data_IF_609418780033
#
_entry.id   IF_609418780033
#
_cell.length_a   1.000
_cell.length_b   1.000
_cell.length_c   1.000
_cell.angle_alpha   90.00
_cell.angle_beta   90.00
_cell.angle_gamma   90.00
#
_symmetry.space_group_name_H-M   'P 1'
#
loop_
_entity.id
_entity.type
_entity.pdbx_description
1 polymer ?
#
# COMPACT_ATOMS: atom_id res chain seq x y z
N UNK A 1 6.31 -26.09 14.15
CA UNK A 1 6.24 -24.15 13.10
C UNK A 1 5.03 -24.07 12.17
N UNK A 2 4.13 -24.28 12.76
CA UNK A 2 2.85 -23.78 11.72
C UNK A 2 2.43 -21.99 12.39
N UNK A 3 3.00 -21.99 13.14
CA UNK A 3 2.34 -20.86 13.03
C UNK A 3 3.06 -19.61 12.56
N UNK A 4 4.55 -19.34 12.43
CA UNK A 4 4.76 -18.75 11.39
C UNK A 4 4.49 -18.51 9.82
N UNK A 5 4.18 -19.13 9.19
CA UNK A 5 3.23 -19.88 7.87
C UNK A 5 1.38 -19.51 8.15
N UNK A 6 1.41 -19.67 8.93
CA UNK A 6 -0.11 -19.24 9.25
C UNK A 6 -0.24 -17.75 9.96
N UNK A 7 0.54 -17.20 10.58
CA UNK A 7 0.02 -16.35 11.08
C UNK A 7 0.64 -15.07 10.26
N UNK A 8 1.27 -15.18 8.90
CA UNK A 8 1.61 -14.26 8.07
C UNK A 8 0.16 -14.16 7.33
N UNK A 9 -0.51 -15.21 6.88
CA UNK A 9 -1.71 -15.15 5.96
C UNK A 9 -2.78 -14.64 6.81
N UNK A 10 -2.94 -14.63 8.10
CA UNK A 10 -3.66 -13.91 9.29
C UNK A 10 -3.70 -12.18 9.52
N UNK A 11 -2.40 -11.98 9.57
CA UNK A 11 -1.62 -11.07 9.73
C UNK A 11 -1.98 -9.94 8.38
N UNK A 12 -1.73 -10.53 7.15
CA UNK A 12 -2.61 -10.27 6.08
C UNK A 12 -3.81 -9.47 6.19
N UNK A 13 -4.81 -9.85 6.49
CA UNK A 13 -6.15 -9.57 6.50
C UNK A 13 -6.17 -8.04 7.72
N UNK A 14 -5.60 -7.64 8.67
CA UNK A 14 -5.74 -6.61 9.30
C UNK A 14 -4.95 -5.10 9.12
N UNK A 15 -3.86 -6.32 7.93
CA UNK A 15 -2.50 -5.03 7.52
C UNK A 15 -3.40 -4.30 6.37
N UNK A 16 -3.72 -5.48 5.66
CA UNK A 16 -4.56 -4.72 4.08
C UNK A 16 -5.73 -3.63 4.74
N UNK A 17 -6.36 -3.52 5.34
CA UNK A 17 -7.51 -3.28 6.11
C UNK A 17 -6.69 -1.76 7.04
N UNK A 18 -6.22 -2.35 7.49
CA UNK A 18 -5.14 -0.75 8.23
C UNK A 18 -4.42 0.45 6.90
N UNK A 19 -3.51 -0.77 6.53
CA UNK A 19 -3.02 0.36 4.96
C UNK A 19 -4.46 0.86 4.07
N UNK A 20 -5.89 0.27 3.67
CA UNK A 20 -6.41 0.82 2.95
C UNK A 20 -7.30 1.93 3.92
N UNK A 21 -7.35 2.13 5.40
CA UNK A 21 -7.64 3.08 6.12
C UNK A 21 -6.71 4.21 6.16
N UNK A 22 -5.16 4.05 6.12
CA UNK A 22 -4.02 5.01 6.42
C UNK A 22 -3.83 5.58 4.83
N UNK A 23 -4.13 5.19 3.72
CA UNK A 23 -4.14 5.60 2.98
C UNK A 23 -4.94 6.59 2.20
N UNK A 24 -6.48 6.15 2.32
CA UNK A 24 -7.36 7.32 2.59
C UNK A 24 -7.33 8.90 3.13
N UNK A 25 -6.38 8.44 4.48
CA UNK A 25 -6.28 9.26 5.34
C UNK A 25 -4.98 10.36 4.65
N UNK A 26 -4.02 9.27 4.41
CA UNK A 26 -2.69 9.78 3.89
C UNK A 26 -3.42 10.83 1.96
N UNK A 27 -4.63 10.53 1.08
CA UNK A 27 -4.78 11.17 0.31
C UNK A 27 -5.76 12.19 0.62
N UNK A 28 -6.79 12.23 1.64
CA UNK A 28 -7.18 13.46 2.08
C UNK A 28 -6.21 14.59 2.76
N UNK A 29 -5.35 14.00 3.67
CA UNK A 29 -3.74 15.14 3.70
C UNK A 29 -3.40 16.02 2.93
N UNK A 30 -3.16 14.91 2.07
CA UNK A 30 -2.25 15.29 0.89
C UNK A 30 -2.72 16.05 -0.39
N UNK A 31 -4.28 15.92 -0.57
CA UNK A 31 -5.23 16.37 -1.45
C UNK A 31 -5.41 18.25 -0.79
N UNK A 32 -5.37 17.97 0.50
CA UNK A 32 -5.95 19.42 0.98
C UNK A 32 -4.23 20.84 0.67
N UNK A 33 -3.52 19.73 0.82
CA UNK A 33 -2.35 20.38 0.61
C UNK A 33 -1.94 20.52 -0.74
N UNK A 34 -2.06 19.52 -1.15
CA UNK A 34 -1.75 19.82 -3.35
C UNK A 34 -2.57 21.10 -3.55
N UNK A 35 -3.89 21.41 -3.01
CA UNK A 35 -5.00 21.90 -3.14
C UNK A 35 -4.81 23.36 -2.71
N UNK A 36 -4.33 23.87 -1.76
CA UNK A 36 -3.97 24.83 -1.13
C UNK A 36 -2.54 25.61 -1.33
N UNK A 37 -1.68 24.70 -1.90
CA UNK A 37 -0.23 25.03 -2.32
C UNK A 37 -0.36 25.07 -4.15
N UNK A 38 -1.65 24.83 -4.75
CA UNK A 38 -1.70 24.73 -6.50
C UNK A 38 -0.50 24.07 -6.67
N UNK A 39 -0.23 22.57 -6.22
CA UNK A 39 1.01 21.88 -6.67
C UNK A 39 0.27 20.61 -7.59
N UNK A 40 0.19 20.83 -8.52
CA UNK A 40 -0.16 19.60 -9.38
C UNK A 40 0.37 18.12 -8.42
N UNK A 41 -0.06 17.39 -7.92
CA UNK A 41 0.05 15.85 -7.47
C UNK A 41 -0.97 15.19 -7.51
N UNK A 42 -0.34 13.56 -7.13
CA UNK A 42 -1.05 12.47 -7.35
C UNK A 42 -2.63 12.12 -6.73
N UNK A 43 -2.78 13.04 -5.39
CA UNK A 43 -4.00 12.97 -4.67
C UNK A 43 -4.84 13.78 -5.35
N UNK A 44 -5.17 15.12 -5.92
CA UNK A 44 -6.00 15.85 -6.72
C UNK A 44 -6.28 15.23 -7.83
N UNK A 45 -5.02 14.66 -8.86
CA UNK A 45 -5.15 13.94 -9.67
C UNK A 45 -6.44 12.90 -9.60
N UNK A 46 -5.91 12.02 -8.62
CA UNK A 46 -6.92 10.75 -8.03
C UNK A 46 -8.50 11.45 -7.82
N UNK A 47 -8.84 12.59 -7.22
CA UNK A 47 -9.85 13.12 -6.80
C UNK A 47 -10.41 13.52 -7.71
N UNK A 48 -10.03 13.84 -8.81
CA UNK A 48 -10.71 14.93 -10.39
C UNK A 48 -11.00 13.61 -10.98
N UNK A 49 -10.12 12.61 -11.62
CA UNK A 49 -10.38 11.37 -12.07
C UNK A 49 -11.55 10.48 -11.33
N UNK A 50 -11.54 10.29 -10.00
CA UNK A 50 -13.14 9.88 -9.52
C UNK A 50 -13.99 10.86 -9.79
N UNK A 51 -13.99 12.34 -9.79
CA UNK A 51 -15.57 13.26 -9.76
C UNK A 51 -15.61 13.30 -11.71
N UNK A 52 -14.83 13.17 -12.42
CA UNK A 52 -14.94 12.79 -13.94
C UNK A 52 -15.31 11.49 -14.16
N UNK A 53 -15.32 10.62 -13.58
CA UNK A 53 -15.69 9.62 -14.03
C UNK A 53 -14.89 8.70 -14.71
N UNK A 54 -13.07 9.04 -15.05
CA UNK A 54 -12.06 8.63 -15.11
C UNK A 54 -11.52 7.50 -15.04
N UNK A 55 -12.43 6.15 -15.48
CA UNK A 55 -12.19 5.00 -14.57
C UNK A 55 -10.73 4.44 -15.06
N UNK A 56 -10.28 4.89 -16.29
CA UNK A 56 -8.83 4.55 -16.57
C UNK A 56 -7.67 5.12 -16.11
N UNK A 57 -8.26 6.14 -15.45
CA UNK A 57 -6.98 7.14 -14.62
C UNK A 57 -6.70 6.75 -13.59
N UNK A 58 -8.29 6.45 -12.65
CA UNK A 58 -8.09 5.73 -11.23
C UNK A 58 -7.68 4.13 -11.53
N UNK A 59 -7.99 3.53 -12.55
CA UNK A 59 -7.66 2.28 -12.50
C UNK A 59 -5.54 2.50 -12.95
N UNK A 60 -5.39 2.97 -13.49
CA UNK A 60 -3.78 3.39 -13.74
C UNK A 60 -3.04 3.57 -12.01
N UNK A 61 -3.71 4.16 -11.31
CA UNK A 61 -3.05 4.67 -10.42
C UNK A 61 -3.20 3.40 -9.30
N UNK A 62 -4.38 3.07 -9.21
CA UNK A 62 -4.86 1.53 -8.52
C UNK A 62 -4.21 0.57 -8.40
N UNK A 63 -3.26 0.24 -9.82
CA UNK A 63 -2.35 -0.50 -10.08
C UNK A 63 -1.21 -0.20 -9.83
N UNK A 64 -0.63 1.00 -10.23
CA UNK A 64 0.58 1.44 -9.85
C UNK A 64 1.11 1.60 -8.08
N UNK A 65 -0.34 1.69 -7.46
CA UNK A 65 0.07 1.91 -5.83
C UNK A 65 -0.36 -0.42 -5.81
N UNK A 66 -0.70 -0.71 -6.29
CA UNK A 66 -0.63 -2.35 -6.42
C UNK A 66 0.43 -2.58 -6.23
N UNK A 67 1.24 -2.11 -7.75
CA UNK A 67 2.64 -2.63 -7.77
C UNK A 67 3.83 -2.47 -6.44
N UNK A 68 3.40 -1.41 -6.53
CA UNK A 68 4.58 -0.75 -5.07
C UNK A 68 4.19 -1.72 -4.07
N UNK A 69 3.60 -1.62 -3.78
CA UNK A 69 2.56 -2.37 -2.49
C UNK A 69 2.92 -3.87 -2.84
N UNK A 70 2.92 -4.90 -3.88
CA UNK A 70 3.32 -6.38 -3.44
C UNK A 70 5.01 -6.24 -3.58
N UNK A 71 5.79 -4.80 -4.40
CA UNK A 71 7.51 -4.71 -4.33
C UNK A 71 7.85 -4.84 -2.81
N UNK A 72 7.32 -3.63 -1.72
CA UNK A 72 7.61 -3.35 -0.90
C UNK A 72 7.32 -4.93 0.42
N UNK A 73 5.90 -5.30 0.39
CA UNK A 73 5.83 -6.95 0.83
C UNK A 73 6.66 -7.72 0.18
N UNK A 74 7.19 -8.02 -1.32
CA UNK A 74 8.28 -9.10 -1.11
C UNK A 74 9.48 -8.72 -1.14
N UNK A 75 9.98 -7.69 -0.44
CA UNK A 75 11.33 -6.96 0.11
C UNK A 75 11.59 -6.91 1.29
N UNK A 76 10.20 -7.07 1.93
CA UNK A 76 9.83 -6.83 3.75
C UNK A 76 10.02 -8.56 3.52
N UNK A 77 9.40 -9.71 3.17
CA UNK A 77 9.48 -11.17 2.96
C UNK A 77 11.08 -11.40 2.89
N UNK A 78 11.28 -10.87 1.56
CA UNK A 78 12.91 -11.13 1.17
C UNK A 78 14.09 -10.92 3.05
N UNK A 79 13.92 -9.66 3.27
CA UNK A 79 14.55 -8.97 4.33
C UNK A 79 14.76 -10.23 5.33
N UNK A 80 12.87 -10.47 5.88
CA UNK A 80 13.37 -11.34 6.68
C UNK A 80 13.27 -12.64 6.19
N UNK A 81 13.61 -13.12 5.19
CA UNK A 81 14.29 -14.63 4.96
C UNK A 81 16.07 -14.21 5.46
N UNK A 82 16.08 -13.28 5.31
CA UNK A 82 17.95 -12.89 5.58
C UNK A 82 17.80 -12.40 6.50
N UNK A 83 17.26 -12.19 7.33
CA UNK A 83 17.68 -11.79 8.84
C UNK A 83 16.98 -12.55 9.93
N UNK A 84 16.56 -13.88 9.26
CA UNK A 84 16.66 -14.64 10.24
C UNK A 84 17.69 -15.98 9.87
N UNK A 85 18.49 -16.01 11.30
CA UNK A 85 19.54 -16.81 11.17
C UNK A 85 18.90 -18.48 11.63
N UNK A 86 18.08 -18.55 12.05
CA UNK A 86 17.22 -19.73 13.27
C UNK A 86 17.44 -20.98 12.45
N UNK A 87 17.35 -20.63 10.93
CA UNK A 87 16.95 -22.45 10.53
C UNK A 87 17.94 -22.98 10.50
N UNK A 88 18.73 -23.35 11.32
CA UNK A 88 19.62 -24.66 11.80
C UNK A 88 20.01 -24.76 13.03
N UNK A 89 19.18 -25.54 13.76
CA UNK A 89 19.26 -26.93 14.34
C UNK A 89 18.37 -27.06 15.59
N UNK A 90 17.06 -28.00 15.29
CA UNK A 90 16.43 -28.46 16.04
C UNK A 90 14.75 -29.25 15.15
#
# INVERSE_FOLDING_TARGET
TILFRHALKNAFIPVISIIGLQFGFLLGGTVVIETIFSRPGLGQLLVNAILWKDLPLVQGIVLLVALIYTLVNLATDVAYAYLDPRIHYG
#
